data_IF_522448199044
#
_entry.id   IF_522448199044
#
_cell.length_a   1.000
_cell.length_b   1.000
_cell.length_c   1.000
_cell.angle_alpha   90.00
_cell.angle_beta   90.00
_cell.angle_gamma   90.00
#
_symmetry.space_group_name_H-M   'P 1'
#
loop_
_entity.id
_entity.type
_entity.pdbx_description
1 polymer ?
#
# COMPACT_ATOMS: atom_id res chain seq x y z
N UNK A 1 37.35 -6.21 -5.93
CA UNK A 1 38.10 -5.76 -4.64
C UNK A 1 37.52 -4.91 -4.17
N UNK A 2 37.11 -3.60 -4.34
CA UNK A 2 36.61 -2.48 -3.62
C UNK A 2 35.35 -2.58 -3.84
N UNK A 3 34.57 -2.73 -4.65
CA UNK A 3 32.53 -3.56 -4.48
C UNK A 3 32.79 -4.08 -3.63
N UNK A 4 32.95 -5.00 -3.91
CA UNK A 4 33.04 -6.75 -2.59
C UNK A 4 33.29 -6.43 -1.25
N UNK A 5 34.18 -5.25 -1.15
CA UNK A 5 34.38 -4.63 0.37
C UNK A 5 33.47 -3.78 0.71
N UNK A 6 33.12 -2.70 0.07
CA UNK A 6 32.07 -1.68 0.01
C UNK A 6 30.72 -2.99 0.46
N UNK A 7 29.94 -4.05 -0.33
CA UNK A 7 28.77 -4.79 -0.23
C UNK A 7 29.35 -5.54 0.97
N UNK A 8 30.26 -6.19 1.89
CA UNK A 8 30.13 -6.95 2.96
C UNK A 8 29.85 -5.36 4.19
N UNK A 9 30.72 -4.07 4.21
CA UNK A 9 30.61 -3.35 4.78
C UNK A 9 29.09 -3.15 5.43
N UNK A 10 28.17 -2.95 4.58
CA UNK A 10 26.94 -2.65 4.46
C UNK A 10 26.32 -4.00 4.72
N UNK A 11 26.28 -5.13 4.63
CA UNK A 11 25.68 -6.42 4.94
C UNK A 11 26.21 -6.36 6.48
N UNK A 12 27.51 -5.91 7.51
CA UNK A 12 28.15 -6.09 8.31
C UNK A 12 26.95 -5.14 9.33
N UNK A 13 26.65 -3.83 8.45
CA UNK A 13 25.83 -2.41 9.19
C UNK A 13 24.38 -2.75 9.34
N UNK A 14 23.88 -4.10 8.56
CA UNK A 14 22.54 -4.24 8.15
C UNK A 14 22.37 -5.70 8.67
N UNK A 15 22.81 -6.54 9.76
CA UNK A 15 23.56 -7.16 10.45
C UNK A 15 21.48 -7.78 10.90
N UNK A 16 21.48 -6.42 12.03
CA UNK A 16 20.41 -6.99 12.48
C UNK A 16 18.79 -6.97 12.15
N UNK A 17 19.00 -6.56 10.42
CA UNK A 17 17.61 -6.18 9.88
C UNK A 17 17.42 -7.50 8.73
N UNK A 18 18.50 -8.43 8.93
CA UNK A 18 19.03 -9.56 8.70
C UNK A 18 18.58 -10.94 8.94
N UNK A 19 17.92 -11.55 8.91
CA UNK A 19 17.84 -12.91 9.36
C UNK A 19 17.48 -13.82 8.38
N UNK A 20 18.18 -15.25 8.64
CA UNK A 20 17.92 -16.83 8.10
C UNK A 20 17.53 -17.85 8.92
N UNK A 21 16.12 -18.24 8.66
CA UNK A 21 15.31 -18.64 9.17
C UNK A 21 16.35 -20.66 9.72
N UNK A 22 16.21 -20.49 10.62
CA UNK A 22 17.03 -21.77 11.44
C UNK A 22 18.43 -22.03 11.11
N UNK A 23 18.94 -20.73 10.12
CA UNK A 23 20.75 -20.63 10.55
C UNK A 23 21.10 -21.09 11.92
N UNK A 24 23.17 -21.50 11.55
CA UNK A 24 23.86 -21.74 12.45
C UNK A 24 24.12 -20.76 13.32
N UNK A 25 23.88 -19.29 13.19
CA UNK A 25 24.62 -18.14 13.63
C UNK A 25 23.34 -17.30 14.53
N UNK A 26 23.15 -18.74 15.64
CA UNK A 26 22.29 -18.67 16.92
C UNK A 26 21.82 -17.76 17.64
N UNK A 27 21.33 -16.57 16.83
CA UNK A 27 20.78 -15.09 17.16
C UNK A 27 19.47 -15.81 17.33
N UNK A 28 18.99 -16.35 18.28
CA UNK A 28 17.47 -15.81 18.85
C UNK A 28 16.55 -14.37 19.14
N UNK A 29 17.29 -13.77 19.05
CA UNK A 29 17.03 -11.99 18.41
C UNK A 29 15.99 -11.57 17.27
N UNK A 30 14.64 -11.70 17.25
CA UNK A 30 13.66 -11.56 16.17
C UNK A 30 14.50 -9.87 15.45
N UNK A 31 14.02 -10.05 14.45
CA UNK A 31 14.73 -8.91 13.11
C UNK A 31 14.53 -7.51 13.77
N UNK A 32 15.65 -6.63 13.54
CA UNK A 32 15.37 -4.70 14.11
C UNK A 32 14.51 -4.81 12.72
N UNK A 33 13.09 -4.11 13.18
CA UNK A 33 12.28 -3.23 12.25
C UNK A 33 12.92 -1.85 12.30
N UNK A 34 12.40 -0.78 11.59
CA UNK A 34 12.38 0.57 11.31
C UNK A 34 13.58 1.30 12.06
N UNK A 35 15.13 0.28 11.61
CA UNK A 35 16.52 0.73 11.59
C UNK A 35 16.96 2.05 10.57
N UNK A 36 17.60 2.56 11.50
CA UNK A 36 17.91 4.18 10.19
C UNK A 36 18.67 3.65 9.21
N UNK A 37 18.49 4.37 8.35
CA UNK A 37 19.44 4.12 7.33
C UNK A 37 21.07 3.93 7.58
N UNK A 38 21.82 3.34 6.75
CA UNK A 38 23.35 3.18 6.77
C UNK A 38 23.86 3.98 5.62
N UNK A 39 25.23 4.51 5.95
CA UNK A 39 25.48 5.25 4.93
C UNK A 39 26.11 4.51 3.62
N UNK A 40 25.84 5.24 3.05
CA UNK A 40 26.06 4.34 1.59
C UNK A 40 25.03 3.11 0.78
N UNK A 41 24.07 3.05 1.76
CA UNK A 41 22.82 2.29 1.74
C UNK A 41 21.40 2.70 1.27
N UNK A 42 21.34 3.18 0.39
CA UNK A 42 19.83 3.85 -0.17
C UNK A 42 18.61 3.24 0.34
N UNK A 43 17.56 3.65 0.89
CA UNK A 43 16.17 3.26 2.03
C UNK A 43 15.76 3.24 0.38
N UNK A 44 14.43 1.80 0.75
CA UNK A 44 13.57 1.81 -0.55
C UNK A 44 12.33 2.36 0.40
N UNK A 45 12.47 3.09 1.82
CA UNK A 45 11.52 3.67 1.79
C UNK A 45 11.02 4.98 1.32
N UNK A 46 10.17 5.69 1.16
CA UNK A 46 9.66 7.09 0.81
C UNK A 46 9.62 7.76 1.91
N UNK A 47 9.78 9.24 1.72
CA UNK A 47 9.23 10.44 2.50
C UNK A 47 7.66 10.21 3.02
N UNK A 48 7.89 11.01 3.95
CA UNK A 48 6.61 11.32 4.80
C UNK A 48 5.32 11.92 3.79
N UNK A 49 5.96 13.21 2.60
CA UNK A 49 5.15 13.40 2.05
C UNK A 49 4.48 12.63 0.93
N UNK A 50 5.37 11.22 0.40
CA UNK A 50 4.84 10.35 -0.28
C UNK A 50 3.68 9.71 0.43
N UNK A 51 4.46 9.19 1.63
CA UNK A 51 3.44 8.43 2.06
C UNK A 51 1.87 8.92 2.16
N UNK A 52 1.98 10.30 2.84
CA UNK A 52 0.68 11.03 3.10
C UNK A 52 0.06 11.10 1.22
N UNK A 53 0.62 11.51 0.35
CA UNK A 53 0.04 11.59 -0.97
C UNK A 53 -0.57 10.33 -1.43
N UNK A 54 0.37 9.07 -1.24
CA UNK A 54 -0.21 7.82 -1.43
C UNK A 54 -1.47 6.93 -1.09
N UNK A 55 -1.99 7.85 0.58
CA UNK A 55 -3.13 7.22 1.00
C UNK A 55 -3.65 8.44 0.22
N UNK A 56 -3.91 9.58 -0.30
CA UNK A 56 -5.03 10.48 -0.48
C UNK A 56 -5.58 10.44 -1.76
N UNK A 57 -4.56 10.26 -2.23
CA UNK A 57 -4.72 10.36 -4.10
C UNK A 57 -5.44 9.65 -4.66
N UNK A 58 -6.19 8.19 -4.21
CA UNK A 58 -7.33 7.69 -4.93
C UNK A 58 -8.43 8.40 -4.76
N UNK A 59 -9.02 9.19 -3.78
CA UNK A 59 -9.83 10.01 -3.60
C UNK A 59 -10.14 10.22 -4.86
N UNK A 60 -11.79 10.37 -5.34
CA UNK A 60 -12.25 10.54 -6.73
C UNK A 60 -12.38 12.24 -7.34
N UNK A 61 -13.22 12.56 -6.45
CA UNK A 61 -13.32 13.92 -6.37
C UNK A 61 -12.62 15.32 -5.40
N UNK A 62 -11.90 14.61 -4.94
CA UNK A 62 -10.37 15.81 -4.05
C UNK A 62 -9.47 16.12 -4.74
N UNK A 63 -9.53 17.61 -4.59
CA UNK A 63 -8.03 18.79 -5.06
C UNK A 63 -6.84 18.04 -4.57
N UNK A 64 -5.94 18.50 -4.84
CA UNK A 64 -4.60 17.82 -4.50
C UNK A 64 -3.54 19.17 -4.66
N UNK A 65 -2.99 20.43 -3.95
CA UNK A 65 -1.91 21.03 -3.89
C UNK A 65 -0.87 21.10 -2.96
N UNK A 66 0.62 20.30 -4.08
CA UNK A 66 1.12 20.59 -3.40
C UNK A 66 2.26 21.84 -2.93
N UNK A 67 2.01 22.35 -1.90
CA UNK A 67 3.09 23.22 -1.34
C UNK A 67 4.39 23.15 -1.81
N UNK A 68 5.58 23.58 -2.43
CA UNK A 68 6.77 23.09 -2.62
C UNK A 68 7.36 23.07 -3.91
N UNK A 69 7.90 23.03 -4.47
CA UNK A 69 9.49 22.62 -5.50
C UNK A 69 8.32 21.89 -6.34
N UNK A 70 8.25 21.89 -7.86
CA UNK A 70 7.76 21.38 -8.65
C UNK A 70 8.36 19.63 -8.48
N UNK A 71 9.61 19.51 -8.10
CA UNK A 71 10.25 18.44 -7.90
C UNK A 71 9.22 17.23 -6.99
N UNK A 72 8.66 17.31 -6.08
CA UNK A 72 8.04 16.98 -5.16
C UNK A 72 7.06 16.52 -5.31
N UNK A 73 6.01 17.60 -6.71
CA UNK A 73 5.07 17.24 -7.32
C UNK A 73 4.84 16.19 -8.00
N UNK A 74 6.11 16.24 -8.97
CA UNK A 74 5.87 15.14 -9.94
C UNK A 74 6.45 13.88 -9.56
N UNK A 75 7.27 13.45 -8.60
CA UNK A 75 7.72 12.33 -7.34
C UNK A 75 6.59 11.95 -7.35
N UNK A 76 5.33 11.90 -7.25
CA UNK A 76 4.20 11.16 -6.97
C UNK A 76 2.98 11.18 -7.92
N UNK A 77 3.50 11.81 -8.93
CA UNK A 77 2.38 12.17 -10.02
C UNK A 77 2.44 10.78 -10.79
N UNK A 78 3.95 10.64 -11.49
CA UNK A 78 4.41 9.17 -11.82
C UNK A 78 4.02 7.37 -10.92
N UNK A 79 3.45 8.02 -9.50
CA UNK A 79 3.67 6.53 -9.02
C UNK A 79 2.74 5.75 -9.27
N UNK A 80 1.70 6.27 -9.56
CA UNK A 80 -0.24 6.09 -9.02
C UNK A 80 -0.79 6.33 -10.29
N UNK A 81 -1.04 5.20 -10.90
CA UNK A 81 -2.36 4.74 -11.29
C UNK A 81 -3.77 4.01 -10.10
N UNK A 82 -4.34 5.16 -9.92
CA UNK A 82 -5.89 4.16 -9.08
C UNK A 82 -6.86 4.36 -10.46
N UNK A 83 -7.33 3.14 -10.40
CA UNK A 83 -8.57 3.01 -11.66
C UNK A 83 -9.71 3.59 -10.35
N UNK A 84 -10.67 4.32 -11.52
CA UNK A 84 -11.85 5.05 -10.55
C UNK A 84 -13.43 4.83 -11.87
N UNK A 85 -14.37 4.60 -10.83
CA UNK A 85 -15.34 4.76 -11.66
C UNK A 85 -16.13 6.59 -12.38
N UNK A 86 -15.14 7.01 -11.99
CA UNK A 86 -15.40 8.72 -12.16
C UNK A 86 -14.77 9.02 -13.31
N UNK A 87 -13.87 10.53 -13.22
CA UNK A 87 -12.94 10.75 -14.11
C UNK A 87 -11.69 10.81 -13.78
N UNK A 88 -10.85 10.82 -14.69
CA UNK A 88 -9.38 10.59 -14.29
C UNK A 88 -8.78 11.50 -12.94
N UNK A 89 -7.83 11.08 -12.32
CA UNK A 89 -7.48 11.49 -11.17
C UNK A 89 -6.34 12.18 -11.13
N UNK A 90 -5.53 11.83 -12.22
CA UNK A 90 -4.38 12.74 -12.07
C UNK A 90 -4.91 14.24 -12.26
N UNK A 91 -5.81 14.93 -12.90
CA UNK A 91 -6.06 15.90 -13.30
C UNK A 91 -6.63 16.57 -12.04
N UNK A 92 -6.29 16.33 -11.10
CA UNK A 92 -6.91 16.48 -9.35
C UNK A 92 -5.97 17.43 -8.75
N UNK A 93 -4.45 17.55 -9.28
CA UNK A 93 -3.25 17.84 -8.98
C UNK A 93 -2.31 18.91 -9.41
N UNK A 94 -2.13 19.77 -8.89
CA UNK A 94 -1.84 21.06 -9.13
C UNK A 94 -0.27 21.28 -8.19
N UNK A 95 0.27 22.06 -7.77
CA UNK A 95 1.86 22.53 -7.30
C UNK A 95 1.98 23.81 -7.21
N UNK A 96 2.20 24.20 -6.27
CA UNK A 96 2.50 25.79 -6.46
C UNK A 96 4.17 26.00 -7.09
N UNK A 97 5.17 25.36 -7.07
CA UNK A 97 6.32 25.20 -7.64
C UNK A 97 7.25 26.53 -7.16
N UNK A 98 7.24 26.07 -5.49
CA UNK A 98 7.88 27.39 -4.85
C UNK A 98 9.42 27.50 -5.88
N UNK A 99 9.77 29.02 -5.92
CA UNK A 99 10.96 29.30 -6.42
C UNK A 99 11.65 30.22 -5.23
N UNK A 100 13.20 30.11 -5.52
CA UNK A 100 14.57 30.76 -4.67
C UNK A 100 13.71 32.28 -3.95
N UNK A 101 12.94 33.15 -4.65
CA UNK A 101 11.90 34.17 -4.02
C UNK A 101 10.91 34.09 -3.01
N UNK A 102 9.97 32.74 -3.38
CA UNK A 102 8.89 32.13 -2.51
C UNK A 102 9.54 31.68 -1.14
N UNK A 103 10.93 31.15 -1.51
CA UNK A 103 11.88 30.31 0.37
C UNK A 103 12.14 31.77 0.63
N UNK A 104 12.48 33.03 0.09
CA UNK A 104 13.39 34.35 0.91
C UNK A 104 11.75 34.80 1.33
N UNK A 105 10.89 35.14 0.97
CA UNK A 105 9.87 36.25 0.96
C UNK A 105 8.65 35.24 1.34
N UNK A 106 8.60 33.90 1.82
CA UNK A 106 7.50 32.84 2.40
C UNK A 106 6.95 32.34 0.55
N UNK A 107 6.07 31.68 1.25
CA UNK A 107 5.38 30.94 -0.14
C UNK A 107 3.67 31.17 -0.05
N UNK A 108 3.23 31.85 0.97
CA UNK A 108 1.62 31.51 1.46
C UNK A 108 0.54 32.68 0.36
N UNK A 109 1.72 33.63 0.06
CA UNK A 109 0.64 33.80 -1.15
C UNK A 109 0.18 33.71 -2.37
N UNK A 110 1.41 32.93 -2.65
CA UNK A 110 1.57 31.77 -3.56
C UNK A 110 0.43 30.46 -3.56
N UNK A 111 0.76 29.94 -2.54
CA UNK A 111 -0.43 28.84 -2.48
C UNK A 111 -1.75 29.62 -1.93
N UNK A 112 -2.20 30.89 -1.93
CA UNK A 112 -3.70 31.59 -1.78
C UNK A 112 -4.34 31.58 -2.61
N UNK A 113 -3.13 32.11 -3.91
CA UNK A 113 -3.59 31.96 -5.27
C UNK A 113 -4.09 30.89 -5.73
N UNK A 114 -2.80 29.85 -5.71
CA UNK A 114 -3.17 28.88 -6.01
C UNK A 114 -4.64 28.17 -5.95
N UNK A 115 -5.07 28.24 -4.90
CA UNK A 115 -6.63 27.88 -3.86
C UNK A 115 -7.28 28.17 -4.73
N UNK A 116 -7.43 29.89 -5.05
CA UNK A 116 -8.37 30.89 -5.42
C UNK A 116 -8.60 30.55 -6.96
N UNK A 117 -7.30 30.60 -7.81
CA UNK A 117 -7.18 29.72 -9.14
C UNK A 117 -8.19 28.38 -9.68
N UNK A 118 -7.46 27.42 -8.85
CA UNK A 118 -8.00 26.35 -8.90
C UNK A 118 -9.38 26.64 -8.42
N UNK A 119 -10.38 27.29 -7.47
CA UNK A 119 -11.76 27.61 -7.56
C UNK A 119 -12.07 28.11 -8.51
N UNK A 120 -11.77 29.16 -9.51
CA UNK A 120 -12.48 30.00 -10.21
C UNK A 120 -12.42 28.82 -11.64
N UNK A 121 -10.86 27.65 -11.73
CA UNK A 121 -11.09 26.48 -13.42
C UNK A 121 -11.89 25.62 -13.36
N UNK A 122 -12.00 25.01 -11.82
CA UNK A 122 -12.67 24.04 -11.92
C UNK A 122 -13.99 23.46 -11.50
N UNK A 123 -14.68 23.42 -11.96
CA UNK A 123 -16.71 22.81 -11.31
C UNK A 123 -16.11 22.00 -10.29
N UNK A 124 -17.14 21.79 -9.35
CA UNK A 124 -17.43 21.00 -8.50
C UNK A 124 -16.55 20.60 -7.57
N UNK A 125 -15.42 21.13 -7.30
CA UNK A 125 -14.62 21.43 -6.19
C UNK A 125 -15.06 20.92 -4.84
N UNK A 126 -15.31 19.56 -4.47
CA UNK A 126 -15.89 19.34 -2.93
C UNK A 126 -15.07 18.82 -1.75
N UNK A 127 -13.43 19.22 -1.97
CA UNK A 127 -12.46 19.48 -1.15
C UNK A 127 -11.35 19.43 -1.47
N UNK A 128 -10.14 20.03 -0.92
CA UNK A 128 -8.98 20.01 -1.58
C UNK A 128 -7.71 20.07 -0.12
N UNK A 129 -7.08 18.93 -0.71
CA UNK A 129 -5.91 18.86 0.29
C UNK A 129 -4.35 19.54 0.15
N UNK A 130 -3.77 20.14 0.76
CA UNK A 130 -2.74 21.27 0.84
C UNK A 130 -1.63 20.01 1.86
N UNK A 131 -0.59 19.96 0.40
CA UNK A 131 0.69 18.91 0.99
C UNK A 131 1.55 19.84 1.66
N UNK A 132 1.83 20.35 2.71
CA UNK A 132 3.15 21.12 3.05
C UNK A 132 4.46 20.61 2.46
N UNK A 133 5.45 20.69 2.21
CA UNK A 133 6.24 19.95 1.83
C UNK A 133 7.79 20.27 2.62
N UNK A 134 9.07 19.72 2.74
CA UNK A 134 10.40 20.38 3.40
C UNK A 134 10.39 21.97 3.32
N UNK A 135 10.42 22.67 2.11
CA UNK A 135 10.57 24.09 1.96
C UNK A 135 9.61 24.38 2.88
N UNK A 136 8.31 24.05 2.63
CA UNK A 136 6.93 25.12 3.66
C UNK A 136 7.58 24.44 5.27
N UNK A 137 8.04 23.26 6.03
CA UNK A 137 8.04 22.74 7.07
C UNK A 137 9.68 24.03 7.55
N UNK A 138 10.16 24.20 6.81
CA UNK A 138 11.41 25.12 6.73
C UNK A 138 11.56 26.94 7.04
N UNK A 139 10.30 27.38 5.78
CA UNK A 139 10.04 28.71 5.79
C UNK A 139 9.47 29.45 7.04
N UNK A 140 8.52 27.70 7.57
CA UNK A 140 7.31 28.44 8.41
C UNK A 140 6.35 29.08 8.08
N UNK A 141 6.04 28.34 6.82
CA UNK A 141 4.09 28.92 5.96
C UNK A 141 3.45 28.27 6.96
N UNK A 142 2.63 29.27 7.43
CA UNK A 142 0.95 28.94 8.07
C UNK A 142 0.02 28.55 7.27
N UNK A 143 0.41 27.49 6.90
CA UNK A 143 -0.77 26.60 5.56
C UNK A 143 -2.12 26.42 6.34
N UNK A 144 -2.09 26.17 7.87
CA UNK A 144 -3.42 26.21 8.76
C UNK A 144 -4.12 26.89 8.57
N UNK A 145 -3.62 28.32 8.68
CA UNK A 145 -4.66 29.11 8.94
C UNK A 145 -4.92 29.74 7.37
N UNK A 146 -3.99 29.43 6.75
CA UNK A 146 -4.71 29.80 5.04
C UNK A 146 -5.93 28.41 4.85
N UNK A 147 -5.67 27.38 5.12
CA UNK A 147 -7.07 26.24 4.87
C UNK A 147 -8.15 26.74 5.68
N UNK A 148 -7.87 27.12 6.92
CA UNK A 148 -8.84 27.64 8.06
C UNK A 148 -9.99 28.58 6.84
N UNK A 149 -8.92 29.82 6.46
CA UNK A 149 -9.75 30.79 5.77
C UNK A 149 -10.13 30.39 4.87
N UNK A 150 -9.86 29.56 3.84
CA UNK A 150 -10.29 28.66 2.80
C UNK A 150 -11.59 27.92 2.33
N UNK A 151 -11.40 27.25 3.39
CA UNK A 151 -12.57 26.90 4.02
C UNK A 151 -13.99 27.43 4.46
N UNK A 152 -13.57 28.37 4.93
CA UNK A 152 -14.94 29.04 5.45
C UNK A 152 -14.85 30.03 4.24
N UNK A 153 -14.21 30.96 3.31
CA UNK A 153 -14.40 31.74 1.88
C UNK A 153 -15.63 30.86 0.82
N UNK A 154 -15.10 29.38 0.90
CA UNK A 154 -15.48 28.35 -0.08
C UNK A 154 -16.07 27.56 0.19
N UNK A 155 -16.64 27.33 1.50
CA UNK A 155 -18.09 26.92 2.12
C UNK A 155 -17.39 25.03 1.77
N UNK A 156 -16.00 24.17 1.66
CA UNK A 156 -15.75 23.41 1.24
C UNK A 156 -14.72 23.01 2.25
N UNK A 157 -14.09 21.65 2.91
CA UNK A 157 -13.02 21.23 3.69
C UNK A 157 -11.46 21.37 2.57
N UNK A 158 -10.82 22.65 3.23
CA UNK A 158 -9.51 22.69 2.36
C UNK A 158 -8.74 22.33 3.94
N UNK A 159 -7.68 21.11 3.46
CA UNK A 159 -7.08 20.37 4.54
C UNK A 159 -5.76 20.83 4.65
N UNK A 160 -4.90 21.09 6.15
CA UNK A 160 -3.46 20.90 5.58
C UNK A 160 -2.82 19.74 5.80
N UNK A 161 -2.09 19.48 5.04
CA UNK A 161 -1.29 18.30 5.15
C UNK A 161 -0.02 18.30 5.75
N UNK A 162 0.35 18.35 7.37
CA UNK A 162 1.64 18.61 7.18
C UNK A 162 2.62 17.57 7.15
N UNK A 163 3.57 17.42 6.13
CA UNK A 163 3.92 16.47 5.42
C UNK A 163 5.28 16.60 5.11
N UNK A 164 6.62 17.27 5.77
CA UNK A 164 7.59 17.83 5.90
C UNK A 164 8.24 16.35 5.62
N UNK A 165 9.34 15.99 4.42
CA UNK A 165 9.75 14.99 4.15
C UNK A 165 10.85 14.21 5.34
N UNK A 166 12.13 15.66 6.10
CA UNK A 166 12.90 15.27 7.30
C UNK A 166 11.58 15.00 8.69
N UNK A 167 10.34 15.00 8.57
CA UNK A 167 9.42 14.68 9.82
C UNK A 167 9.76 13.16 9.95
N UNK A 168 9.98 12.45 8.91
CA UNK A 168 9.89 10.82 9.43
C UNK A 168 10.12 9.92 7.82
N UNK A 169 9.35 9.04 8.06
CA UNK A 169 9.40 8.19 6.75
C UNK A 169 7.93 8.01 5.72
N UNK A 170 7.49 7.14 5.13
CA UNK A 170 6.42 6.81 4.75
C UNK A 170 5.39 6.78 5.48
N UNK A 171 5.49 5.81 6.65
CA UNK A 171 4.77 5.42 7.53
C UNK A 171 4.26 6.48 8.32
N UNK A 172 5.10 7.52 8.94
CA UNK A 172 4.81 8.42 9.28
C UNK A 172 3.40 9.64 8.46
N UNK A 173 3.52 9.43 6.93
CA UNK A 173 3.03 10.23 5.86
C UNK A 173 1.55 9.15 5.70
N UNK A 174 1.87 8.18 6.20
CA UNK A 174 0.38 7.54 6.54
C UNK A 174 -0.62 8.27 7.19
N UNK A 175 0.37 8.38 8.88
CA UNK A 175 -0.59 8.93 9.55
C UNK A 175 -1.14 10.18 9.77
N UNK A 176 -0.52 10.95 8.67
CA UNK A 176 -0.89 12.61 8.50
C UNK A 176 -1.94 12.44 7.28
N UNK A 177 -2.24 11.57 6.75
CA UNK A 177 -2.95 10.94 5.74
C UNK A 177 -4.44 10.66 6.68
N UNK A 178 -4.29 10.08 7.33
CA UNK A 178 -5.90 9.25 8.74
C UNK A 178 -5.69 10.38 9.22
N UNK A 179 -5.19 11.58 9.96
CA UNK A 179 -5.62 13.08 10.51
C UNK A 179 -6.04 13.38 9.53
N UNK A 180 -5.94 13.86 8.34
CA UNK A 180 -6.37 14.57 7.62
C UNK A 180 -7.98 13.62 7.02
N UNK A 181 -7.77 12.95 6.88
CA UNK A 181 -9.15 12.15 6.54
C UNK A 181 -10.30 12.47 7.91
N UNK A 182 -9.54 11.80 9.03
CA UNK A 182 -10.88 12.14 10.13
C UNK A 182 -11.43 14.30 10.16
N UNK A 183 -10.26 14.47 10.11
CA UNK A 183 -10.68 16.02 9.90
C UNK A 183 -11.97 16.56 8.94
N UNK A 184 -11.78 15.20 7.87
CA UNK A 184 -12.96 15.23 7.13
C UNK A 184 -14.56 14.79 7.77
N UNK A 185 -14.10 13.88 8.37
CA UNK A 185 -14.90 12.41 9.19
C UNK A 185 -15.41 13.77 10.52
N UNK A 186 -14.56 14.47 11.44
CA UNK A 186 -15.61 14.74 12.40
C UNK A 186 -16.28 15.36 12.40
N UNK A 187 -17.02 16.24 11.18
CA UNK A 187 -18.26 17.31 11.16
C UNK A 187 -19.10 16.36 10.88
N UNK A 188 -19.42 15.22 11.07
CA UNK A 188 -20.24 14.34 10.46
C UNK A 188 -20.46 13.34 11.78
N UNK A 189 -20.47 13.16 12.76
CA UNK A 189 -20.00 12.33 13.90
C UNK A 189 -21.66 12.52 14.61
N UNK A 190 -22.25 11.28 14.65
CA UNK A 190 -23.86 11.19 15.25
C UNK A 190 -24.94 10.52 14.01
N UNK A 191 -24.56 10.14 13.03
CA UNK A 191 -25.70 9.39 11.99
C UNK A 191 -26.00 7.97 12.62
N UNK A 192 -27.23 7.82 12.05
CA UNK A 192 -27.88 6.20 12.39
C UNK A 192 -26.81 5.20 12.09
N UNK A 193 -26.45 4.26 13.27
CA UNK A 193 -25.61 3.46 12.84
C UNK A 193 -26.29 2.46 11.50
N UNK A 194 -26.15 1.92 10.69
CA UNK A 194 -25.93 0.60 9.46
C UNK A 194 -25.29 -0.46 9.46
N UNK A 195 -26.28 -2.02 9.83
CA UNK A 195 -25.18 -2.44 8.88
C UNK A 195 -24.92 -3.29 8.34
N UNK A 196 -23.79 -1.81 7.85
CA UNK A 196 -22.61 -1.98 6.64
C UNK A 196 -21.14 -2.07 7.23
N UNK A 197 -20.22 -2.29 6.51
CA UNK A 197 -18.87 -2.02 6.76
C UNK A 197 -18.15 -1.05 5.69
N UNK A 198 -16.92 -0.30 6.02
CA UNK A 198 -16.08 0.40 5.40
C UNK A 198 -15.20 -0.40 5.45
N UNK A 199 -14.12 0.02 4.21
CA UNK A 199 -12.64 -1.05 3.66
C UNK A 199 -11.98 -0.11 3.76
N UNK A 200 -10.53 -0.32 4.58
CA UNK A 200 -9.58 0.76 5.01
C UNK A 200 -8.16 0.04 4.34
N UNK A 201 -7.20 1.29 3.46
CA UNK A 201 -6.49 0.35 2.42
C UNK A 201 -6.50 -0.02 1.77
N UNK A 202 -6.99 -0.29 0.81
CA UNK A 202 -8.01 -0.64 -0.40
C UNK A 202 -7.55 0.78 -1.33
N UNK A 203 -6.49 0.94 -1.99
CA UNK A 203 -6.25 2.10 -3.33
C UNK A 203 -7.04 2.05 -4.52
N UNK A 204 -7.13 0.87 -4.63
CA UNK A 204 -8.15 0.37 -5.96
C UNK A 204 -6.90 0.42 -7.04
N UNK A 205 -5.71 0.17 -7.32
CA UNK A 205 -4.94 0.23 -8.25
C UNK A 205 -5.04 -0.38 -9.49
N UNK A 206 -5.40 -1.67 -9.18
CA UNK A 206 -6.42 -2.40 -10.53
C UNK A 206 -7.63 -2.79 -10.55
N UNK A 207 -8.67 -2.17 -9.58
CA UNK A 207 -10.22 -2.44 -10.11
C UNK A 207 -10.11 -3.65 -8.18
N UNK A 208 -9.31 -3.66 -7.24
CA UNK A 208 -9.20 -4.71 -6.32
C UNK A 208 -10.17 -4.44 -5.58
N UNK A 209 -10.50 -2.75 -5.31
CA UNK A 209 -11.79 -2.82 -4.19
C UNK A 209 -13.14 -3.03 -4.93
N UNK A 210 -13.15 -2.80 -6.14
CA UNK A 210 -14.61 -3.53 -7.27
C UNK A 210 -14.68 -5.01 -6.57
N UNK A 211 -13.66 -5.86 -6.85
CA UNK A 211 -13.58 -7.42 -6.57
C UNK A 211 -14.63 -7.35 -5.34
N UNK A 212 -13.67 -6.73 -4.23
CA UNK A 212 -14.02 -6.66 -2.86
C UNK A 212 -14.86 -6.40 -2.69
N UNK A 213 -15.80 -5.51 -2.48
CA UNK A 213 -17.61 -4.65 -3.35
C UNK A 213 -18.17 -5.46 -3.64
N UNK A 214 -17.89 -6.55 -4.44
CA UNK A 214 -18.78 -7.14 -5.56
C UNK A 214 -19.01 -8.53 -4.57
N UNK A 215 -17.70 -8.67 -3.78
CA UNK A 215 -17.94 -10.15 -2.60
C UNK A 215 -19.21 -10.30 -1.53
N UNK A 216 -18.87 -8.77 -1.11
CA UNK A 216 -19.64 -8.63 0.08
C UNK A 216 -21.00 -8.20 -0.38
N UNK A 217 -21.68 -7.56 -1.82
CA UNK A 217 -22.86 -7.60 -2.06
C UNK A 217 -23.46 -8.85 -2.37
N UNK A 218 -22.70 -9.72 -3.17
CA UNK A 218 -23.22 -10.94 -3.29
C UNK A 218 -23.21 -12.06 -1.94
N UNK A 219 -22.68 -11.70 -0.95
CA UNK A 219 -22.88 -12.53 0.62
C UNK A 219 -24.16 -11.74 0.82
N UNK A 220 -24.80 -10.22 0.70
CA UNK A 220 -25.61 -9.68 0.83
C UNK A 220 -24.94 -8.56 2.16
N UNK A 221 -23.88 -8.31 2.33
CA UNK A 221 -23.24 -7.18 3.05
C UNK A 221 -23.37 -5.84 2.34
N UNK A 222 -23.49 -4.94 3.16
CA UNK A 222 -23.55 -3.31 1.75
C UNK A 222 -22.36 -2.80 2.70
N UNK A 223 -21.25 -2.15 1.80
CA UNK A 223 -20.12 -1.25 1.46
C UNK A 223 -21.00 -0.24 1.93
N UNK A 224 -20.43 1.07 2.61
CA UNK A 224 -20.44 2.51 2.41
C UNK A 224 -19.36 2.99 1.79
N UNK A 225 -18.67 2.79 2.04
CA UNK A 225 -17.18 3.36 1.56
C UNK A 225 -15.66 2.45 1.51
N UNK A 226 -14.61 2.89 0.78
CA UNK A 226 -13.36 2.63 0.77
C UNK A 226 -12.24 3.46 1.15
N UNK A 227 -11.58 3.32 2.19
CA UNK A 227 -10.41 4.38 1.88
C UNK A 227 -9.23 3.78 1.69
N UNK A 228 -8.80 4.25 0.39
CA UNK A 228 -9.23 5.64 -0.01
C UNK A 228 -9.72 5.41 -1.56
N UNK A 229 -9.30 4.07 -2.29
CA UNK A 229 -9.63 3.53 -3.50
C UNK A 229 -10.84 3.78 -4.07
N UNK A 230 -11.26 4.38 -5.11
CA UNK A 230 -12.31 4.96 -5.71
C UNK A 230 -13.23 5.08 -4.91
N UNK A 231 -13.30 6.62 -4.24
CA UNK A 231 -14.32 6.62 -3.18
C UNK A 231 -14.36 8.36 -3.32
N UNK A 232 -15.43 9.09 -2.79
CA UNK A 232 -15.80 10.35 -3.72
C UNK A 232 -16.45 10.87 -1.66
N UNK A 233 -16.30 12.23 -1.77
CA UNK A 233 -16.49 12.73 -0.62
C UNK A 233 -18.19 12.51 -0.15
N UNK A 234 -18.85 12.11 -0.63
CA UNK A 234 -20.21 12.08 -0.05
C UNK A 234 -20.01 10.63 0.38
N UNK A 235 -19.87 9.50 -0.25
CA UNK A 235 -19.26 8.06 0.28
C UNK A 235 -18.49 8.16 1.65
N UNK A 236 -17.43 9.37 1.81
CA UNK A 236 -16.70 9.54 3.23
C UNK A 236 -17.44 9.86 4.22
N UNK A 237 -18.49 10.99 3.79
CA UNK A 237 -18.84 11.60 5.00
C UNK A 237 -19.99 10.61 5.64
N UNK A 238 -20.35 9.89 5.39
CA UNK A 238 -21.68 8.57 5.51
C UNK A 238 -20.74 7.07 6.61
N UNK A 239 -19.05 7.32 6.23
CA UNK A 239 -18.29 6.54 6.86
C UNK A 239 -18.51 6.07 8.53
N UNK A 240 -19.00 7.54 9.55
CA UNK A 240 -19.32 6.98 10.59
C UNK A 240 -20.93 6.23 11.08
N UNK A 241 -21.42 6.05 9.81
CA UNK A 241 -22.78 5.20 10.16
C UNK A 241 -22.17 3.97 10.00
N UNK A 242 -20.99 3.13 9.76
CA UNK A 242 -20.45 1.65 9.83
C UNK A 242 -20.82 1.14 10.58
N UNK A 243 -21.25 -0.52 10.77
CA UNK A 243 -20.99 -0.60 12.14
C UNK A 243 -19.70 -1.42 12.39
N UNK A 244 -18.99 -1.49 11.45
CA UNK A 244 -17.72 -2.38 11.50
C UNK A 244 -16.72 -1.91 10.37
N UNK A 245 -15.92 -1.15 10.48
CA UNK A 245 -14.27 -1.18 9.74
C UNK A 245 -13.45 -2.34 9.20
N UNK A 246 -13.31 -3.02 7.91
CA UNK A 246 -12.35 -3.27 8.00
C UNK A 246 -11.02 -3.24 7.24
N UNK A 247 -9.63 -3.72 7.61
CA UNK A 247 -8.17 -3.23 7.30
C UNK A 247 -7.72 -4.35 6.24
N UNK A 248 -7.54 -3.79 5.15
CA UNK A 248 -6.97 -4.74 4.48
C UNK A 248 -5.21 -4.26 4.36
N UNK A 249 -4.96 -3.18 4.55
CA UNK A 249 -3.68 -2.70 4.61
C UNK A 249 -3.27 -2.21 5.72
N UNK A 250 -2.90 -3.23 6.92
CA UNK A 250 -2.85 -2.62 8.23
C UNK A 250 -1.77 -1.47 8.45
N UNK A 251 0.00 -1.51 7.63
CA UNK A 251 0.90 -0.65 7.86
C UNK A 251 -0.03 1.08 7.49
N UNK A 252 -0.44 0.60 6.77
CA UNK A 252 -1.75 2.46 6.28
C UNK A 252 -2.75 2.92 7.40
N UNK A 253 -3.45 2.11 7.36
CA UNK A 253 -4.86 2.14 7.38
C UNK A 253 -5.46 1.92 9.59
N UNK A 254 -4.48 0.94 9.77
CA UNK A 254 -4.69 0.73 11.40
C UNK A 254 -4.75 1.80 11.90
N UNK A 255 -4.02 2.97 11.99
CA UNK A 255 -4.17 3.97 12.72
C UNK A 255 -5.48 4.78 12.36
N UNK A 256 -5.88 4.73 11.23
CA UNK A 256 -7.28 5.42 10.98
C UNK A 256 -8.32 4.56 11.68
N UNK A 257 -8.25 2.95 11.71
CA UNK A 257 -9.36 2.08 12.27
C UNK A 257 -9.00 2.64 13.74
N UNK A 258 -8.28 2.88 14.13
CA UNK A 258 -7.96 2.78 15.81
C UNK A 258 -8.94 4.31 16.54
N UNK A 259 -8.35 5.59 15.38
CA UNK A 259 -9.15 6.60 15.63
C UNK A 259 -10.45 6.79 14.94
N UNK A 260 -11.38 6.08 14.10
CA UNK A 260 -12.68 5.75 14.28
C UNK A 260 -13.05 5.00 15.29
N UNK A 261 -12.91 3.92 15.93
CA UNK A 261 -12.91 3.00 16.57
C UNK A 261 -13.53 4.02 17.92
N UNK A 262 -12.52 5.09 18.48
CA UNK A 262 -12.24 5.97 19.70
C UNK A 262 -13.78 7.24 19.17
N UNK A 263 -13.23 7.36 18.28
CA UNK A 263 -14.28 8.79 18.17
C UNK A 263 -15.57 8.39 17.24
N UNK A 264 -16.05 7.23 16.75
CA UNK A 264 -17.55 6.82 16.32
C UNK A 264 -17.84 5.59 17.16
N UNK A 265 -17.02 5.11 17.67
CA UNK A 265 -17.30 3.50 17.98
C UNK A 265 -17.82 2.31 16.91
N UNK A 266 -16.88 2.39 16.07
CA UNK A 266 -16.75 1.90 14.93
C UNK A 266 -15.53 0.37 15.01
N UNK A 267 -15.89 -0.58 15.72
CA UNK A 267 -14.63 -1.68 15.43
C UNK A 267 -14.12 -2.08 14.39
N UNK A 268 -13.29 -2.58 14.16
CA UNK A 268 -12.09 -2.69 13.35
C UNK A 268 -11.66 -3.95 13.16
N UNK A 269 -11.41 -4.64 12.39
CA UNK A 269 -11.18 -6.31 11.80
C UNK A 269 -9.57 -6.17 10.44
N UNK A 270 -8.93 -6.59 11.25
CA UNK A 270 -7.76 -6.88 10.08
C UNK A 270 -8.29 -8.22 9.18
N UNK A 271 -8.18 -7.45 7.97
CA UNK A 271 -8.13 -9.00 6.84
C UNK A 271 -7.53 -8.99 5.59
N UNK A 272 -7.38 -9.56 4.94
CA UNK A 272 -6.75 -10.03 3.77
C UNK A 272 -7.15 -10.40 2.41
N UNK A 273 -7.46 -9.98 1.33
CA UNK A 273 -7.81 -10.34 0.12
C UNK A 273 -7.07 -10.78 -0.64
N UNK A 274 -5.84 -11.10 -0.59
CA UNK A 274 -4.46 -11.88 -1.05
C UNK A 274 -4.63 -13.45 -1.09
N UNK A 275 -5.19 -13.89 -2.28
CA UNK A 275 -4.92 -15.71 -2.10
C UNK A 275 -6.28 -16.34 -1.84
N UNK A 276 -6.45 -17.18 -1.97
CA UNK A 276 -7.45 -18.35 -1.74
C UNK A 276 -7.97 -18.39 -0.24
N UNK A 277 -7.24 -18.94 0.79
CA UNK A 277 -7.50 -19.05 2.35
C UNK A 277 -7.67 -17.08 3.16
N UNK A 278 -6.94 -16.38 2.74
CA UNK A 278 -7.07 -15.03 3.06
C UNK A 278 -8.29 -14.69 3.03
N UNK A 279 -8.33 -14.61 1.54
CA UNK A 279 -9.99 -13.87 1.50
C UNK A 279 -11.10 -15.17 1.88
N UNK A 280 -11.23 -15.92 1.65
CA UNK A 280 -12.05 -17.38 2.21
C UNK A 280 -12.84 -17.04 3.47
N UNK A 281 -11.20 -16.72 4.34
CA UNK A 281 -11.29 -16.69 5.87
C UNK A 281 -11.74 -15.13 6.62
N UNK A 282 -11.08 -14.01 5.76
CA UNK A 282 -12.16 -12.46 5.58
C UNK A 282 -13.26 -12.21 5.64
N UNK A 283 -14.01 -12.84 4.33
CA UNK A 283 -15.25 -13.10 4.03
C UNK A 283 -15.98 -13.65 5.37
N UNK A 284 -15.76 -14.89 5.64
CA UNK A 284 -16.58 -15.48 7.10
C UNK A 284 -16.03 -14.44 8.18
N UNK A 285 -14.83 -14.30 8.30
CA UNK A 285 -14.86 -13.31 10.30
C UNK A 285 -15.82 -11.87 9.81
N UNK A 286 -15.91 -11.57 8.85
CA UNK A 286 -16.60 -10.06 8.34
C UNK A 286 -18.05 -11.10 8.27
N UNK A 287 -18.75 -11.54 7.77
CA UNK A 287 -20.27 -12.17 8.53
C UNK A 287 -20.21 -12.24 9.88
N UNK A 288 -19.41 -12.78 10.46
CA UNK A 288 -19.24 -13.55 12.11
C UNK A 288 -19.00 -12.07 12.96
N UNK A 289 -18.01 -11.07 12.53
CA UNK A 289 -18.37 -10.04 12.91
C UNK A 289 -19.43 -9.28 13.50
N UNK A 290 -20.34 -8.90 12.26
CA UNK A 290 -21.54 -8.69 11.82
C UNK A 290 -22.69 -9.45 12.64
N UNK A 291 -22.42 -10.50 13.27
CA UNK A 291 -23.76 -11.29 13.95
C UNK A 291 -24.27 -11.09 12.17
N UNK A 292 -24.51 -12.15 11.87
CA UNK A 292 -24.75 -12.28 10.06
C UNK A 292 -24.76 -13.79 10.14
N UNK A 293 -25.49 -14.37 10.40
CA UNK A 293 -25.71 -16.02 9.82
C UNK A 293 -25.75 -16.19 8.42
N UNK A 294 -27.02 -15.61 8.30
CA UNK A 294 -26.91 -15.42 6.89
C UNK A 294 -26.09 -15.23 5.49
N UNK A 295 -25.17 -14.12 5.99
CA UNK A 295 -24.15 -13.89 5.15
C UNK A 295 -23.50 -14.48 5.11
N UNK A 296 -22.94 -15.34 6.88
CA UNK A 296 -22.26 -16.48 6.72
C UNK A 296 -22.28 -17.84 5.76
N UNK A 297 -23.81 -17.95 5.76
CA UNK A 297 -23.33 -19.44 4.69
C UNK A 297 -23.53 -18.82 3.47
N UNK A 298 -23.43 -17.87 3.02
CA UNK A 298 -23.88 -17.29 1.36
C UNK A 298 -22.12 -16.67 1.73
N UNK A 299 -21.46 -16.66 2.56
CA UNK A 299 -19.58 -16.42 2.24
C UNK A 299 -19.47 -18.20 1.78
N UNK A 300 -19.45 -18.89 2.81
CA UNK A 300 -18.93 -20.20 2.96
C UNK A 300 -19.69 -21.20 1.68
N UNK A 301 -20.75 -20.69 1.07
CA UNK A 301 -21.28 -21.63 -0.13
C UNK A 301 -20.26 -20.96 -1.33
N UNK A 302 -20.21 -19.87 -1.44
CA UNK A 302 -19.47 -18.88 -1.99
C UNK A 302 -18.18 -19.49 -2.68
N UNK A 303 -17.48 -19.19 -1.21
CA UNK A 303 -15.30 -19.87 -1.08
C UNK A 303 -15.72 -21.20 -1.97
N UNK A 304 -16.18 -22.11 -1.46
CA UNK A 304 -16.15 -23.20 -1.75
C UNK A 304 -15.87 -23.52 -3.15
N UNK A 305 -17.11 -22.78 -3.61
CA UNK A 305 -17.42 -22.85 -5.26
C UNK A 305 -16.18 -22.34 -6.07
N UNK A 306 -15.69 -21.52 -5.14
CA UNK A 306 -14.27 -20.67 -5.73
C UNK A 306 -13.08 -21.77 -5.87
N UNK A 307 -13.33 -22.32 -4.63
CA UNK A 307 -12.09 -23.05 -4.62
C UNK A 307 -11.70 -24.15 -5.17
N UNK A 308 -12.94 -24.91 -5.32
CA UNK A 308 -13.42 -25.97 -6.12
C UNK A 308 -12.81 -25.55 -7.91
N UNK A 309 -13.29 -24.29 -8.29
CA UNK A 309 -13.03 -23.60 -9.68
C UNK A 309 -11.45 -23.89 -9.47
N UNK A 310 -10.50 -22.98 -8.74
CA UNK A 310 -9.38 -22.79 -8.68
C UNK A 310 -8.63 -24.27 -8.57
N UNK A 311 -9.16 -24.64 -8.06
CA UNK A 311 -7.96 -26.27 -7.78
C UNK A 311 -7.27 -26.84 -8.79
N UNK A 312 -8.27 -27.31 -9.77
CA UNK A 312 -8.18 -27.20 -10.90
C UNK A 312 -7.14 -26.73 -11.76
N UNK A 313 -7.20 -25.00 -12.08
CA UNK A 313 -7.05 -24.04 -12.63
C UNK A 313 -5.35 -24.38 -12.33
N UNK A 314 -5.21 -24.26 -10.70
CA UNK A 314 -3.70 -23.97 -9.94
C UNK A 314 -3.19 -25.25 -10.39
N UNK A 315 -3.62 -26.71 -10.52
CA UNK A 315 -3.17 -27.61 -11.25
C UNK A 315 -2.30 -28.09 -12.84
N UNK A 316 -2.78 -27.52 -13.30
CA UNK A 316 -2.21 -27.19 -14.52
C UNK A 316 -0.86 -25.99 -14.54
N UNK A 317 -0.90 -24.95 -13.47
CA UNK A 317 0.54 -24.50 -13.82
C UNK A 317 1.27 -24.95 -12.54
N UNK A 318 1.04 -25.85 -11.60
CA UNK A 318 2.06 -26.42 -10.89
C UNK A 318 2.94 -27.51 -11.37
N UNK A 319 3.06 -27.89 -12.71
CA UNK A 319 3.57 -28.45 -13.41
C UNK A 319 4.58 -27.94 -14.21
N UNK A 320 4.79 -26.54 -14.13
CA UNK A 320 5.59 -26.08 -14.96
C UNK A 320 6.34 -25.53 -13.95
N UNK A 321 5.40 -24.99 -12.30
CA UNK A 321 6.23 -23.60 -11.50
C UNK A 321 6.61 -24.68 -10.35
N UNK A 322 6.28 -25.89 -10.01
CA UNK A 322 6.85 -26.67 -8.80
C UNK A 322 8.35 -26.84 -9.01
N UNK A 323 9.32 -26.46 -7.58
CA UNK A 323 10.51 -26.22 -7.52
C UNK A 323 10.99 -25.18 -7.62
N UNK A 324 10.52 -24.23 -8.29
CA UNK A 324 11.40 -23.14 -8.92
C UNK A 324 11.06 -21.75 -7.23
N UNK A 325 11.82 -20.85 -7.61
CA UNK A 325 12.52 -20.28 -6.39
C UNK A 325 11.99 -18.91 -6.42
N UNK A 326 11.33 -18.35 -5.48
CA UNK A 326 10.65 -17.01 -5.28
C UNK A 326 11.79 -16.28 -4.42
N UNK A 327 11.62 -15.09 -4.83
CA UNK A 327 12.04 -13.53 -3.81
C UNK A 327 10.74 -12.77 -4.23
N UNK A 328 10.45 -12.03 -2.83
CA UNK A 328 9.44 -11.26 -2.53
C UNK A 328 9.79 -10.17 -2.07
N UNK A 329 10.14 -9.24 -2.47
CA UNK A 329 9.93 -7.58 -1.56
C UNK A 329 9.31 -7.35 -1.79
N UNK A 330 8.14 -6.48 -1.15
CA UNK A 330 6.81 -5.78 -1.11
C UNK A 330 7.01 -4.92 0.20
N UNK A 331 5.72 -3.30 -0.04
CA UNK A 331 5.47 -2.70 0.95
C UNK A 331 5.38 -3.43 2.33
N UNK A 332 4.49 -4.00 2.24
CA UNK A 332 4.01 -4.73 3.93
C UNK A 332 4.02 -5.66 4.07
N UNK A 333 4.45 -6.36 5.14
CA UNK A 333 4.16 -8.07 5.89
C UNK A 333 2.97 -8.33 5.86
N UNK A 334 2.07 -8.17 5.65
CA UNK A 334 0.29 -8.69 5.49
C UNK A 334 1.05 -9.45 4.15
N UNK A 335 1.39 -8.49 2.51
CA UNK A 335 1.71 -9.18 1.14
C UNK A 335 2.22 -10.33 0.99
N UNK A 336 3.48 -10.17 2.03
CA UNK A 336 4.46 -11.00 1.93
C UNK A 336 3.71 -12.22 2.73
N UNK A 337 3.28 -12.44 3.42
CA UNK A 337 2.28 -13.59 4.29
C UNK A 337 1.52 -13.91 2.94
N UNK A 338 0.38 -13.02 2.39
CA UNK A 338 0.46 -14.01 1.32
C UNK A 338 0.19 -14.52 0.24
N UNK A 339 1.62 -13.79 -0.48
CA UNK A 339 2.68 -13.96 -1.82
C UNK A 339 3.34 -15.34 -1.06
N UNK A 340 3.85 -15.43 -0.02
CA UNK A 340 4.19 -16.92 0.35
C UNK A 340 3.62 -18.07 0.74
N UNK A 341 2.25 -17.83 0.95
CA UNK A 341 0.97 -19.41 0.85
C UNK A 341 0.65 -19.29 -0.67
N UNK A 342 0.50 -18.27 -1.84
CA UNK A 342 0.12 -18.17 -2.74
C UNK A 342 1.36 -18.81 -3.46
N UNK A 343 2.91 -18.82 -3.19
CA UNK A 343 3.94 -19.66 -3.84
C UNK A 343 3.84 -20.93 -3.91
N UNK A 344 3.45 -20.67 -2.42
CA UNK A 344 3.48 -22.32 -1.71
C UNK A 344 2.44 -23.25 -2.50
N UNK A 345 1.20 -22.49 -2.45
CA UNK A 345 -0.03 -23.39 -3.21
C UNK A 345 0.38 -24.11 -4.87
N UNK A 346 1.48 -23.04 -5.61
CA UNK A 346 1.83 -23.29 -6.92
C UNK A 346 3.06 -24.26 -6.68
N UNK A 347 3.59 -24.85 -5.41
CA UNK A 347 4.52 -25.83 -5.19
C UNK A 347 5.48 -25.09 -5.70
N UNK A 348 5.87 -23.82 -5.62
CA UNK A 348 7.15 -23.18 -5.73
C UNK A 348 7.67 -22.75 -3.98
N UNK A 349 9.01 -22.75 -4.04
CA UNK A 349 9.61 -22.21 -3.07
C UNK A 349 10.11 -21.10 -2.46
N UNK A 350 9.58 -20.03 -1.22
CA UNK A 350 10.16 -19.07 -1.10
C UNK A 350 11.80 -18.96 -0.48
N UNK A 351 12.55 -18.32 -1.03
CA UNK A 351 13.68 -18.28 -1.24
C UNK A 351 14.95 -16.90 -0.29
N UNK A 352 14.07 -15.70 -0.45
CA UNK A 352 13.98 -14.56 0.09
C UNK A 352 12.75 -13.91 0.33
N UNK A 353 12.73 -13.27 1.48
CA UNK A 353 11.03 -12.38 1.71
C UNK A 353 12.05 -11.73 2.49
N UNK A 354 11.74 -10.06 1.97
CA UNK A 354 11.47 -8.57 1.91
C UNK A 354 10.55 -8.10 2.64
N UNK A 355 10.16 -6.68 3.45
CA UNK A 355 9.23 -5.82 3.81
C UNK A 355 9.63 -4.39 3.37
N UNK A 356 9.29 -3.25 2.81
CA UNK A 356 9.71 -2.17 3.12
C UNK A 356 9.01 -1.45 4.78
N UNK A 357 7.91 -1.80 5.16
CA UNK A 357 7.33 -1.74 6.31
C UNK A 357 6.69 -2.72 7.37
N UNK A 358 7.27 -3.66 7.07
CA UNK A 358 6.93 -4.66 8.05
C UNK A 358 6.81 -4.21 9.47
N UNK A 359 6.38 -5.25 10.32
CA UNK A 359 6.59 -4.78 11.20
C UNK A 359 6.79 -6.17 12.31
N UNK A 360 6.95 -6.85 13.62
CA UNK A 360 7.71 -7.45 14.31
C UNK A 360 6.42 -8.73 14.24
N UNK A 361 5.16 -8.28 14.47
CA UNK A 361 4.20 -9.41 14.35
C UNK A 361 4.22 -10.12 12.87
N UNK A 362 4.63 -9.42 12.07
CA UNK A 362 4.68 -9.95 10.21
C UNK A 362 5.78 -10.80 10.33
N UNK A 363 6.87 -10.12 10.71
CA UNK A 363 8.18 -11.08 10.69
C UNK A 363 8.08 -12.81 11.45
N UNK A 364 7.26 -12.83 12.52
CA UNK A 364 7.21 -13.64 13.44
C UNK A 364 6.05 -14.84 12.60
N UNK A 365 5.04 -13.96 11.62
CA UNK A 365 4.19 -14.86 10.99
C UNK A 365 5.26 -15.33 9.61
N UNK A 366 5.77 -14.38 9.16
CA UNK A 366 6.90 -14.79 8.17
C UNK A 366 7.52 -16.31 8.23
N UNK A 367 8.34 -15.85 9.32
CA UNK A 367 9.35 -16.81 10.13
C UNK A 367 8.43 -18.45 10.36
N UNK A 368 7.36 -17.90 10.61
CA UNK A 368 6.70 -19.53 10.61
C UNK A 368 6.26 -20.51 9.35
N UNK A 369 6.11 -19.35 7.83
CA UNK A 369 5.54 -19.75 6.58
C UNK A 369 6.90 -20.16 6.17
N UNK A 370 7.99 -19.91 6.01
CA UNK A 370 8.78 -20.17 5.20
C UNK A 370 9.59 -20.90 5.34
N UNK A 371 10.10 -21.74 4.02
CA UNK A 371 11.06 -22.97 4.82
C UNK A 371 12.53 -22.76 5.64
N UNK A 372 13.13 -23.87 5.67
CA UNK A 372 14.50 -23.54 6.72
C UNK A 372 15.48 -22.66 5.57
N UNK A 373 16.55 -21.99 5.73
CA UNK A 373 17.60 -21.36 5.27
C UNK A 373 17.21 -20.24 4.17
N UNK A 374 15.48 -19.86 4.15
CA UNK A 374 15.46 -18.85 3.86
C UNK A 374 15.87 -17.22 4.63
N UNK A 375 16.03 -16.44 3.30
CA UNK A 375 15.99 -14.85 4.13
C UNK A 375 14.91 -13.92 3.90
N UNK A 376 15.06 -13.59 5.01
CA UNK A 376 14.40 -12.56 5.72
C UNK A 376 14.75 -11.04 5.64
N UNK A 377 14.29 -9.95 5.57
CA UNK A 377 15.06 -8.64 4.91
C UNK A 377 13.96 -7.57 5.46
N UNK A 378 14.24 -6.98 6.63
CA UNK A 378 13.67 -5.38 6.93
C UNK A 378 14.14 -4.55 5.94
N UNK A 379 13.30 -3.17 5.06
CA UNK A 379 13.63 -2.62 4.28
C UNK A 379 14.98 -2.68 3.33
N UNK A 380 15.26 -3.73 2.77
CA UNK A 380 16.52 -3.95 2.05
C UNK A 380 16.85 -2.77 0.74
N UNK A 381 17.90 -3.15 0.76
CA UNK A 381 18.87 -2.16 -0.58
C UNK A 381 18.99 -2.61 -1.72
N UNK A 382 18.60 -2.40 -2.51
CA UNK A 382 19.45 -3.24 -4.18
C UNK A 382 20.39 -4.24 -3.78
N UNK A 383 21.45 -3.33 -3.35
CA UNK A 383 22.40 -5.09 -3.29
C UNK A 383 22.38 -6.05 -2.24
N UNK A 384 22.17 -5.62 -0.92
CA UNK A 384 20.96 -6.48 -0.18
C UNK A 384 20.30 -7.79 -1.05
N UNK A 385 19.26 -7.44 -1.74
CA UNK A 385 18.71 -7.91 -2.77
C UNK A 385 19.51 -8.77 -3.61
N UNK A 386 20.32 -8.38 -4.33
CA UNK A 386 20.66 -8.62 -5.55
C UNK A 386 22.22 -9.91 -4.85
N UNK A 387 22.36 -10.26 -3.77
CA UNK A 387 23.14 -10.92 -3.06
C UNK A 387 22.67 -11.87 -2.54
N UNK A 388 21.79 -11.96 -2.10
CA UNK A 388 20.95 -13.11 -1.89
C UNK A 388 19.88 -13.72 -2.83
N UNK A 389 19.42 -13.31 -3.72
CA UNK A 389 18.43 -13.45 -4.34
C UNK A 389 19.65 -13.93 -5.73
N UNK A 390 21.12 -13.68 -5.70
CA UNK A 390 22.32 -14.94 -6.52
C UNK A 390 22.65 -15.83 -5.62
N UNK A 391 22.53 -15.66 -3.85
CA UNK A 391 23.27 -16.72 -3.16
C UNK A 391 22.12 -18.17 -3.14
N UNK A 392 21.01 -17.62 -3.27
CA UNK A 392 19.85 -18.72 -3.26
C UNK A 392 19.64 -19.02 -4.09
N UNK A 393 19.92 -18.84 -5.39
CA UNK A 393 19.49 -18.60 -6.84
C UNK A 393 18.12 -18.71 -7.08
N UNK A 394 17.64 -17.31 -6.91
CA UNK A 394 15.82 -17.05 -6.90
C UNK A 394 15.69 -17.10 -8.86
N UNK A 395 14.35 -18.03 -9.18
CA UNK A 395 14.24 -17.74 -10.37
C UNK A 395 13.40 -16.45 -10.57
N UNK A 396 12.33 -16.11 -9.47
CA UNK A 396 11.71 -15.25 -10.08
C UNK A 396 11.66 -14.01 -8.71
N UNK A 397 11.74 -12.58 -8.99
CA UNK A 397 11.16 -11.61 -7.91
C UNK A 397 10.21 -10.95 -8.01
N UNK A 398 9.47 -10.68 -6.93
CA UNK A 398 8.27 -10.59 -7.16
C UNK A 398 8.15 -8.86 -6.24
N UNK A 399 7.73 -7.54 -6.44
CA UNK A 399 8.20 -6.80 -6.46
C UNK A 399 7.40 -5.34 -6.75
N UNK A 400 8.30 -4.15 -6.74
CA UNK A 400 7.58 -2.99 -7.70
C UNK A 400 8.72 -2.61 -8.81
N UNK A 401 8.63 -1.58 -8.93
CA UNK A 401 9.34 -0.77 -10.37
C UNK A 401 10.87 -0.62 -10.14
N UNK A 402 10.65 -0.14 -8.40
CA UNK A 402 12.05 0.05 -8.06
C UNK A 402 13.08 -1.41 -8.07
N UNK A 403 12.14 -2.80 -8.12
CA UNK A 403 13.29 -3.79 -8.09
C UNK A 403 13.71 -3.92 -9.10
N UNK A 404 12.40 -3.88 -10.17
CA UNK A 404 12.43 -4.41 -11.89
C UNK A 404 14.00 -4.17 -12.77
N UNK A 405 14.29 -3.33 -12.62
CA UNK A 405 15.80 -3.23 -13.31
C UNK A 405 16.74 -4.35 -12.26
N UNK A 406 16.44 -4.47 -11.14
CA UNK A 406 17.74 -5.47 -10.88
C UNK A 406 17.22 -6.80 -11.34
N UNK A 407 15.86 -7.18 -10.96
CA UNK A 407 15.33 -8.47 -12.09
C UNK A 407 15.84 -8.80 -13.32
N UNK A 408 15.68 -7.91 -14.07
CA UNK A 408 16.45 -7.77 -15.31
C UNK A 408 17.63 -8.03 -15.25
N UNK A 409 18.18 -7.36 -14.62
CA UNK A 409 19.92 -7.27 -14.67
C UNK A 409 20.56 -8.49 -14.01
N UNK A 410 19.32 -9.55 -13.31
CA UNK A 410 19.87 -10.82 -12.70
C UNK A 410 19.55 -11.61 -14.31
N UNK A 411 18.98 -11.28 -15.01
CA UNK A 411 18.58 -12.32 -16.15
C UNK A 411 17.05 -13.19 -15.70
N UNK A 412 16.31 -12.60 -14.43
CA UNK A 412 15.56 -13.30 -13.68
C UNK A 412 13.99 -12.90 -13.89
N UNK A 413 13.12 -13.40 -13.89
CA UNK A 413 11.70 -13.09 -14.54
C UNK A 413 11.31 -12.47 -13.12
N UNK A 414 10.33 -11.35 -13.65
CA UNK A 414 9.46 -10.41 -12.25
C UNK A 414 7.98 -10.38 -12.97
N UNK A 415 7.79 -10.24 -11.51
CA UNK A 415 5.91 -9.71 -11.53
C UNK A 415 5.86 -8.47 -10.24
N UNK A 416 5.46 -7.53 -10.87
CA UNK A 416 4.77 -6.07 -10.27
C UNK A 416 3.76 -6.80 -9.14
N UNK A 417 4.00 -6.50 -7.75
CA UNK A 417 2.91 -6.72 -7.01
C UNK A 417 2.61 -5.42 -5.66
N UNK A 418 3.39 -4.21 -6.14
CA UNK A 418 2.74 -2.71 -5.47
C UNK A 418 2.03 -1.95 -6.69
N UNK A 419 2.57 -1.01 -7.37
CA UNK A 419 1.57 -0.16 -7.82
C UNK A 419 1.57 0.02 -9.47
N UNK A 420 2.39 -0.51 -10.01
CA UNK A 420 1.98 -0.98 -11.77
C UNK A 420 1.49 -2.00 -12.38
N UNK A 421 1.15 -2.68 -11.87
CA UNK A 421 0.49 -3.79 -11.80
C UNK A 421 -0.90 -3.41 -12.87
N UNK A 422 -1.57 -4.06 -13.84
CA UNK A 422 -2.06 -3.90 -14.42
C UNK A 422 -3.60 -4.72 -14.26
N UNK A 423 -3.59 -5.29 -13.88
CA UNK A 423 -4.44 -6.96 -13.20
C UNK A 423 -4.42 -6.87 -11.83
N UNK A 424 -5.89 -6.93 -11.52
CA UNK A 424 -6.22 -6.94 -10.05
C UNK A 424 -5.53 -8.20 -9.17
N UNK A 425 -4.94 -7.76 -8.34
CA UNK A 425 -4.40 -9.35 -7.28
C UNK A 425 -5.01 -9.58 -6.43
N UNK A 426 -6.26 -9.20 -6.12
CA UNK A 426 -7.02 -9.35 -4.84
C UNK A 426 -8.32 -10.56 -4.97
N UNK A 427 -8.75 -11.26 -3.92
CA UNK A 427 -9.68 -12.05 -4.46
C UNK A 427 -9.19 -13.25 -4.75
N UNK A 428 -10.52 -14.52 -5.56
CA UNK A 428 -10.07 -15.57 -6.12
C UNK A 428 -9.97 -15.23 -7.57
N UNK A 429 -10.20 -14.38 -8.15
CA UNK A 429 -9.75 -13.47 -9.62
C UNK A 429 -7.99 -13.12 -9.61
N UNK A 430 -7.91 -12.70 -8.12
CA UNK A 430 -6.58 -11.92 -7.85
C UNK A 430 -5.36 -13.20 -7.64
N UNK A 431 -5.95 -14.60 -7.38
CA UNK A 431 -5.00 -16.01 -7.68
C UNK A 431 -5.03 -16.20 -9.24
N UNK A 432 -6.39 -16.12 -9.84
CA UNK A 432 -5.63 -16.22 -11.31
C UNK A 432 -4.86 -15.75 -11.66
N UNK A 433 -4.90 -14.34 -12.01
CA UNK A 433 -4.40 -13.06 -12.49
C UNK A 433 -3.08 -13.63 -12.54
N UNK A 434 -2.83 -13.71 -10.69
CA UNK A 434 -1.19 -13.30 -10.05
C UNK A 434 -0.49 -14.90 -11.08
N UNK A 435 -0.99 -15.81 -11.21
CA UNK A 435 -0.90 -17.51 -11.44
C UNK A 435 0.06 -17.00 -12.82
N UNK A 436 -1.12 -17.00 -13.93
CA UNK A 436 -0.64 -16.29 -14.94
C UNK A 436 0.01 -15.29 -15.31
N UNK A 437 0.24 -14.37 -14.53
CA UNK A 437 1.74 -13.65 -14.17
C UNK A 437 2.81 -13.98 -14.13
N UNK A 438 2.76 -14.87 -13.09
CA UNK A 438 3.98 -15.70 -12.74
C UNK A 438 4.47 -16.33 -13.98
N UNK A 439 3.40 -17.27 -14.53
CA UNK A 439 3.48 -18.42 -15.27
C UNK A 439 4.15 -18.20 -16.67
N UNK A 440 3.54 -17.00 -16.87
CA UNK A 440 3.98 -16.06 -18.09
C UNK A 440 5.34 -14.99 -18.47
N UNK A 441 5.90 -14.77 -17.22
CA UNK A 441 7.08 -14.31 -17.08
C UNK A 441 8.19 -15.46 -16.64
N UNK A 442 7.84 -16.61 -15.90
CA UNK A 442 8.87 -17.43 -16.05
C UNK A 442 9.27 -18.19 -17.39
N UNK A 443 7.99 -18.14 -17.84
CA UNK A 443 8.17 -18.75 -19.03
C UNK A 443 7.89 -18.22 -20.52
N UNK A 444 8.91 -16.83 -20.41
CA UNK A 444 8.80 -16.08 -21.54
C UNK A 444 9.80 -16.08 -22.08
N UNK A 445 9.60 -16.55 -23.34
CA UNK A 445 10.59 -16.52 -24.61
C UNK A 445 11.40 -15.80 -24.87
N UNK A 446 11.36 -14.19 -23.71
CA UNK A 446 12.65 -13.54 -23.76
C UNK A 446 13.82 -13.92 -23.35
N UNK A 447 13.93 -14.95 -22.11
CA UNK A 447 15.03 -15.81 -21.57
C UNK A 447 16.01 -16.19 -22.31
N UNK A 448 15.31 -16.75 -23.52
CA UNK A 448 16.04 -17.57 -24.40
C UNK A 448 17.36 -16.68 -25.06
N UNK A 449 17.01 -15.24 -25.31
CA UNK A 449 17.85 -14.07 -25.45
C UNK A 449 18.56 -13.44 -24.49
N UNK A 450 18.40 -13.42 -23.46
CA UNK A 450 19.34 -13.10 -21.92
C UNK A 450 20.41 -14.00 -21.61
N UNK A 451 20.80 -14.90 -21.76
CA UNK A 451 21.64 -15.65 -21.68
C UNK A 451 23.16 -15.62 -21.96
#
# INVERSE_FOLDING_TARGET
MEAEAYKRNILDARKSSIMVKDGCDGAGSGICCDSNSVSGSVSQRACVYCGARVVLNPITDAFHIVHGPIGCSSYTWDIRGSLTSGEDIYRNSFSTDLQETDIIFGGIKKLEAAVDELMEQQENVRMIFIYATCIVGVIGDDVEALCRIKSEQYGIPVIPVKSPGFSGNKSTGYRMACDAIMRVLLPHKGGKKRKAINILGDFNLAGEMWIIKNYFKRIGIDVITGFTGDTCYDDMIQAPQASLNIVQCAGSSTYLAKQMEEVFEIPFLKVSFFGIEDTAASLMRVAEALGDEEAGKKAAAFCREQEETLAGFLDQYRKNLAGKKAAIYVGGGFKAISLIRQFKALGMKTVVVGTQTGKKEDYEVIESLVDRDTIILDDANPAELETFMKEKGADILVGGVKERPLAYKLGIAFCDHNHERKLPLAGFEGVRNFTLEINRSMNSPVWEYVS
#
